data_IF_070241937333
#
_entry.id   IF_070241937333
#
_cell.length_a   1.000
_cell.length_b   1.000
_cell.length_c   1.000
_cell.angle_alpha   90.00
_cell.angle_beta   90.00
_cell.angle_gamma   90.00
#
_symmetry.space_group_name_H-M   'P 1'
#
loop_
_entity.id
_entity.type
_entity.pdbx_description
1 polymer ?
#
# COMPACT_ATOMS: atom_id res chain seq x y z
N UNK A 1 -51.16 30.70 -17.65
CA UNK A 1 -52.10 29.31 -17.49
C UNK A 1 -53.04 28.72 -18.89
N UNK A 2 -52.96 27.43 -17.89
CA UNK A 2 -53.52 26.33 -18.57
C UNK A 2 -52.10 25.55 -19.49
N UNK A 3 -52.46 24.00 -18.43
CA UNK A 3 -51.75 22.68 -19.62
C UNK A 3 -52.87 22.03 -20.15
N UNK A 4 -52.21 21.68 -21.20
CA UNK A 4 -53.03 20.00 -21.70
C UNK A 4 -52.55 19.04 -22.89
N UNK A 5 -51.89 18.33 -22.47
CA UNK A 5 -52.19 17.16 -22.85
C UNK A 5 -52.50 16.34 -24.08
N UNK A 6 -51.76 14.91 -24.87
CA UNK A 6 -52.29 14.10 -24.85
C UNK A 6 -51.36 13.51 -26.39
N UNK A 7 -51.18 12.16 -25.53
CA UNK A 7 -50.74 10.50 -25.87
C UNK A 7 -50.36 10.36 -27.25
N UNK A 8 -49.20 9.65 -27.57
CA UNK A 8 -48.78 8.58 -27.88
C UNK A 8 -49.03 7.98 -29.49
N UNK A 9 -47.95 7.56 -30.13
CA UNK A 9 -47.88 6.77 -30.82
C UNK A 9 -46.59 6.28 -31.05
N UNK A 10 -47.01 4.93 -30.78
CA UNK A 10 -45.76 3.66 -30.55
C UNK A 10 -44.97 3.27 -31.55
N UNK A 11 -43.81 2.94 -31.62
CA UNK A 11 -42.98 2.37 -33.08
C UNK A 11 -42.35 0.99 -32.11
N UNK A 12 -42.49 -0.05 -32.42
CA UNK A 12 -41.36 -0.94 -31.67
C UNK A 12 -40.37 -1.12 -33.07
N UNK A 13 -39.19 -1.23 -32.99
CA UNK A 13 -38.35 -1.51 -34.09
C UNK A 13 -37.21 -2.29 -33.61
N UNK A 14 -37.42 -3.14 -33.42
CA UNK A 14 -36.27 -4.11 -33.02
C UNK A 14 -35.14 -4.11 -33.69
N UNK A 15 -34.09 -4.47 -32.95
CA UNK A 15 -32.60 -4.49 -33.34
C UNK A 15 -31.34 -5.34 -32.47
N UNK A 16 -31.54 -6.46 -32.31
CA UNK A 16 -30.81 -7.82 -31.37
C UNK A 16 -29.62 -7.29 -31.81
N UNK A 17 -29.00 -6.82 -30.67
CA UNK A 17 -27.66 -6.91 -30.70
C UNK A 17 -26.92 -7.57 -29.74
N UNK A 18 -26.46 -8.99 -30.64
CA UNK A 18 -26.18 -10.01 -29.43
C UNK A 18 -24.75 -9.42 -29.27
N UNK A 19 -24.52 -9.19 -27.51
CA UNK A 19 -23.13 -9.10 -27.00
C UNK A 19 -22.25 -10.12 -27.01
N UNK A 20 -21.24 -10.41 -27.77
CA UNK A 20 -20.35 -11.71 -27.90
C UNK A 20 -20.03 -12.17 -26.24
N UNK A 21 -20.25 -13.41 -26.08
CA UNK A 21 -20.38 -14.15 -25.28
C UNK A 21 -18.55 -14.31 -24.50
N UNK A 22 -18.50 -13.71 -23.37
CA UNK A 22 -17.24 -14.02 -22.72
C UNK A 22 -16.92 -14.89 -22.25
N UNK A 23 -16.19 -15.75 -23.25
CA UNK A 23 -15.87 -16.98 -22.75
C UNK A 23 -14.91 -17.20 -21.69
N UNK A 24 -15.37 -17.55 -20.55
CA UNK A 24 -14.64 -17.81 -19.50
C UNK A 24 -13.25 -18.62 -19.40
N UNK A 25 -12.38 -17.55 -18.81
CA UNK A 25 -11.28 -18.10 -18.57
C UNK A 25 -11.03 -19.22 -17.79
N UNK A 26 -9.91 -20.26 -18.03
CA UNK A 26 -9.38 -21.45 -17.21
C UNK A 26 -9.10 -20.80 -15.67
N UNK A 27 -9.46 -21.79 -14.69
CA UNK A 27 -9.37 -21.43 -13.57
C UNK A 27 -7.90 -21.52 -13.19
N UNK A 28 -7.41 -20.76 -11.96
CA UNK A 28 -5.84 -20.74 -12.52
C UNK A 28 -5.64 -22.58 -11.63
N UNK A 29 -4.37 -22.77 -11.52
CA UNK A 29 -4.30 -24.46 -11.43
C UNK A 29 -4.28 -24.12 -9.41
N UNK A 30 -4.61 -25.46 -9.05
CA UNK A 30 -4.65 -25.39 -7.16
C UNK A 30 -3.10 -25.15 -6.88
N UNK A 31 -2.91 -24.39 -5.46
CA UNK A 31 -1.72 -24.08 -5.25
C UNK A 31 -0.53 -25.36 -4.94
N UNK A 32 -0.05 -25.73 -5.59
CA UNK A 32 1.13 -26.72 -5.38
C UNK A 32 1.93 -26.71 -3.97
N UNK A 33 1.87 -27.96 -3.47
CA UNK A 33 2.19 -28.28 -1.86
C UNK A 33 3.77 -27.17 -1.69
N UNK A 34 4.38 -26.48 -0.66
CA UNK A 34 5.61 -26.26 -1.02
C UNK A 34 6.25 -27.28 -1.06
N UNK A 35 7.40 -27.18 -1.30
CA UNK A 35 8.68 -27.85 -1.47
C UNK A 35 9.08 -27.96 -0.13
N UNK A 36 9.79 -29.06 0.96
CA UNK A 36 9.99 -28.63 2.32
C UNK A 36 11.36 -27.85 1.89
N UNK A 37 11.80 -27.62 1.01
CA UNK A 37 13.28 -26.72 0.96
C UNK A 37 12.61 -24.86 1.04
N UNK A 38 11.68 -24.42 0.20
CA UNK A 38 11.23 -23.41 0.01
C UNK A 38 10.52 -22.50 1.41
N UNK A 39 10.45 -23.37 2.20
CA UNK A 39 9.65 -22.91 3.36
C UNK A 39 10.72 -22.16 4.33
N UNK A 40 11.95 -22.75 4.04
CA UNK A 40 13.54 -22.16 5.05
C UNK A 40 13.95 -21.34 4.52
N UNK A 41 14.19 -20.84 3.02
CA UNK A 41 14.09 -19.75 2.65
C UNK A 41 13.20 -18.57 3.00
N UNK A 42 12.03 -18.81 2.94
CA UNK A 42 11.37 -17.68 3.29
C UNK A 42 11.56 -17.24 4.58
N UNK A 43 11.95 -17.91 5.57
CA UNK A 43 11.50 -17.58 6.88
C UNK A 43 13.44 -16.60 6.95
N UNK A 44 14.27 -16.65 6.39
CA UNK A 44 15.78 -16.17 5.96
C UNK A 44 15.45 -14.70 4.55
N UNK A 45 14.55 -14.22 4.41
CA UNK A 45 14.13 -13.66 3.47
C UNK A 45 14.29 -12.22 4.00
N UNK A 46 15.04 -10.94 3.12
CA UNK A 46 14.85 -9.84 3.84
C UNK A 46 13.40 -9.10 3.29
N UNK A 47 12.78 -8.39 4.00
CA UNK A 47 11.66 -7.78 3.49
C UNK A 47 11.53 -6.67 2.72
N UNK A 48 13.00 -6.11 2.65
CA UNK A 48 13.14 -4.96 1.42
C UNK A 48 13.57 -5.60 0.02
N UNK A 49 14.34 -6.55 0.00
CA UNK A 49 15.00 -7.09 -1.30
C UNK A 49 13.97 -8.90 -1.84
N UNK A 50 13.45 -9.36 -0.47
CA UNK A 50 13.00 -10.52 -0.49
C UNK A 50 14.14 -11.64 -1.20
N UNK A 51 15.07 -11.15 -1.10
CA UNK A 51 16.39 -12.36 -0.84
C UNK A 51 16.37 -12.95 0.17
N UNK A 52 17.51 -14.02 0.21
CA UNK A 52 18.20 -14.18 1.67
C UNK A 52 19.18 -13.18 1.96
N UNK A 53 18.73 -12.71 3.18
CA UNK A 53 19.69 -11.79 3.68
C UNK A 53 20.97 -12.00 3.76
N UNK A 54 21.68 -10.30 3.71
CA UNK A 54 23.11 -10.38 2.81
C UNK A 54 23.77 -9.58 3.99
N UNK A 55 24.59 -10.06 4.73
CA UNK A 55 24.98 -8.83 5.85
C UNK A 55 23.74 -8.50 6.88
N UNK A 56 23.13 -9.02 7.76
CA UNK A 56 21.89 -8.84 8.55
C UNK A 56 22.15 -8.32 8.89
N UNK A 57 21.48 -7.24 9.21
CA UNK A 57 21.59 -6.22 10.66
C UNK A 57 19.92 -5.71 11.19
N UNK A 58 20.32 -5.42 12.75
CA UNK A 58 19.11 -5.53 13.47
C UNK A 58 18.99 -4.23 13.78
N UNK A 59 17.43 -3.71 13.60
CA UNK A 59 17.21 -2.77 14.50
C UNK A 59 16.84 -2.83 16.04
N UNK A 60 17.44 -1.88 16.55
CA UNK A 60 16.94 -1.34 18.15
C UNK A 60 16.14 -0.57 18.48
N UNK A 61 14.76 -0.56 19.51
CA UNK A 61 14.30 -1.79 19.96
C UNK A 61 13.38 -2.49 19.40
N UNK A 62 13.20 -2.28 18.02
CA UNK A 62 11.52 -3.15 17.44
C UNK A 62 12.37 -4.49 17.04
N UNK A 63 13.87 -4.76 17.04
CA UNK A 63 14.27 -6.20 16.39
C UNK A 63 13.83 -6.67 15.19
N UNK A 64 13.83 -5.73 13.98
CA UNK A 64 13.35 -5.99 12.85
C UNK A 64 14.96 -6.33 11.95
N UNK A 65 14.62 -7.34 11.52
CA UNK A 65 16.48 -7.36 10.67
C UNK A 65 16.07 -7.23 8.84
N UNK A 66 17.25 -6.67 8.65
CA UNK A 66 17.31 -6.15 7.10
C UNK A 66 18.52 -6.36 6.73
N UNK A 67 18.61 -6.56 5.29
CA UNK A 67 20.34 -6.45 4.69
C UNK A 67 20.54 -4.86 4.95
N UNK A 68 22.24 -4.76 5.31
CA UNK A 68 22.90 -3.79 5.08
C UNK A 68 22.95 -2.85 4.54
N UNK A 69 22.97 -3.28 2.61
CA UNK A 69 22.57 -2.26 2.53
C UNK A 69 21.01 -2.04 1.72
N UNK A 70 19.99 -2.83 1.83
CA UNK A 70 18.49 -2.28 1.82
C UNK A 70 18.44 -1.76 3.24
N UNK A 71 18.82 -1.60 4.30
CA UNK A 71 18.44 -0.40 5.44
C UNK A 71 19.34 0.74 5.45
N UNK A 72 20.17 0.74 4.55
CA UNK A 72 21.37 2.57 4.13
C UNK A 72 20.64 3.22 3.88
N UNK A 73 19.75 3.24 3.39
CA UNK A 73 18.83 4.32 2.51
C UNK A 73 17.94 5.00 4.31
N UNK A 74 17.63 4.31 4.55
CA UNK A 74 17.11 4.74 5.84
C UNK A 74 17.78 5.38 6.81
N UNK A 75 19.02 5.07 6.84
CA UNK A 75 20.10 5.63 7.24
C UNK A 75 20.15 6.76 7.44
N UNK A 76 19.98 7.52 6.17
CA UNK A 76 20.57 8.88 5.36
C UNK A 76 19.56 9.82 6.13
N UNK A 77 18.33 9.33 6.59
CA UNK A 77 17.11 10.34 6.53
C UNK A 77 17.25 10.86 8.14
N UNK A 78 17.13 12.11 8.27
CA UNK A 78 16.76 12.33 9.77
C UNK A 78 15.87 11.73 9.88
N UNK A 79 15.50 11.45 11.54
CA UNK A 79 14.55 10.48 12.07
C UNK A 79 14.24 9.80 11.40
N UNK A 80 15.12 8.42 11.48
CA UNK A 80 14.73 7.33 10.59
C UNK A 80 13.72 6.64 11.37
N UNK A 81 12.90 5.93 10.42
CA UNK A 81 11.53 4.85 11.27
C UNK A 81 11.85 3.39 10.61
N UNK A 82 11.62 2.48 11.47
CA UNK A 82 11.60 1.06 11.24
C UNK A 82 10.69 0.68 9.19
N UNK A 83 11.24 0.08 8.59
CA UNK A 83 10.46 0.06 7.56
C UNK A 83 9.41 -0.98 7.53
N UNK A 84 9.28 -1.96 8.29
CA UNK A 84 8.37 -2.81 8.55
C UNK A 84 7.40 -2.70 9.82
N UNK A 85 7.66 -1.72 11.30
CA UNK A 85 6.92 -1.46 11.67
C UNK A 85 6.71 -0.14 12.32
N UNK A 86 7.78 1.17 11.58
CA UNK A 86 7.51 2.67 11.40
C UNK A 86 7.64 3.11 12.85
N UNK A 87 8.62 2.44 13.52
CA UNK A 87 9.00 2.67 14.75
C UNK A 87 10.17 3.67 14.81
N UNK A 88 10.50 5.26 15.30
CA UNK A 88 11.49 5.30 15.34
C UNK A 88 12.69 4.64 15.93
N UNK A 89 13.94 4.78 15.13
CA UNK A 89 15.11 4.15 15.66
C UNK A 89 15.86 5.18 15.50
N UNK A 90 17.55 4.93 17.00
CA UNK A 90 18.48 5.56 16.61
C UNK A 90 19.57 4.69 15.59
N UNK A 91 20.02 5.50 14.44
CA UNK A 91 20.60 5.20 13.19
C UNK A 91 21.96 4.05 13.71
N UNK A 92 22.69 5.06 14.81
CA UNK A 92 23.60 4.66 15.54
C UNK A 92 23.52 3.28 16.46
N UNK A 93 22.07 2.74 16.46
CA UNK A 93 22.10 1.50 17.77
C UNK A 93 21.19 0.35 16.54
N UNK A 94 21.95 0.59 15.23
CA UNK A 94 21.57 -0.48 14.25
C UNK A 94 23.08 -1.63 14.91
N UNK A 95 22.71 -2.71 15.19
CA UNK A 95 23.72 -3.87 15.24
C UNK A 95 23.67 -4.70 14.33
N UNK A 96 24.55 -5.17 14.36
CA UNK A 96 25.11 -6.16 13.32
C UNK A 96 23.81 -8.23 13.71
N UNK A 97 23.43 -8.51 12.68
CA UNK A 97 22.38 -9.57 13.52
C UNK A 97 23.04 -10.84 13.43
N UNK A 98 24.40 -11.15 14.40
CA UNK A 98 25.37 -12.33 14.39
C UNK A 98 24.54 -13.31 14.53
N UNK A 99 23.14 -13.31 15.57
CA UNK A 99 22.62 -15.01 15.32
C UNK A 99 21.71 -15.12 14.00
N UNK A 100 21.31 -14.63 12.97
CA UNK A 100 21.06 -14.21 11.54
C UNK A 100 21.83 -15.03 10.64
N UNK A 101 23.19 -14.62 10.59
CA UNK A 101 24.40 -14.96 10.37
C UNK A 101 25.06 -16.17 10.45
N UNK A 102 24.72 -16.72 11.48
CA UNK A 102 24.93 -18.05 12.04
C UNK A 102 23.98 -19.21 11.59
N UNK A 103 23.04 -18.69 11.47
CA UNK A 103 21.24 -19.52 10.96
C UNK A 103 21.88 -19.69 9.67
N UNK A 104 22.40 -18.79 8.95
CA UNK A 104 22.24 -18.17 7.70
C UNK A 104 23.41 -19.52 7.02
N UNK A 105 24.29 -19.93 7.78
CA UNK A 105 25.45 -20.35 7.71
C UNK A 105 25.23 -21.83 7.96
N UNK A 106 24.69 -22.10 8.59
CA UNK A 106 23.81 -23.63 8.99
C UNK A 106 22.77 -24.28 8.31
N UNK A 107 22.17 -23.73 7.97
CA UNK A 107 20.65 -23.95 6.60
C UNK A 107 21.60 -24.40 5.34
N UNK A 108 21.49 -25.33 4.16
CA UNK A 108 21.51 -25.50 2.90
C UNK A 108 20.16 -25.16 2.32
N UNK A 109 19.75 -24.33 1.08
CA UNK A 109 18.43 -25.34 0.70
C UNK A 109 19.13 -25.11 -1.12
N UNK A 110 18.37 -25.98 -2.38
CA UNK A 110 18.41 -25.88 -3.05
C UNK A 110 18.47 -24.81 -3.91
N UNK A 111 19.04 -24.47 -5.02
CA UNK A 111 19.02 -23.08 -5.78
C UNK A 111 17.52 -23.08 -6.98
N UNK A 112 17.10 -22.45 -6.80
CA UNK A 112 16.04 -22.72 -7.72
C UNK A 112 15.97 -22.69 -9.41
N UNK A 113 17.17 -22.13 -9.93
CA UNK A 113 17.82 -22.91 -11.03
C UNK A 113 18.36 -24.36 -11.58
N UNK A 114 19.59 -24.27 -10.27
CA UNK A 114 20.43 -25.73 -10.83
C UNK A 114 19.94 -26.73 -9.88
N UNK A 115 18.88 -26.47 -8.73
CA UNK A 115 19.16 -27.49 -7.76
C UNK A 115 19.81 -27.86 -7.01
N UNK A 116 20.71 -27.10 -6.98
CA UNK A 116 22.30 -27.42 -6.01
C UNK A 116 22.01 -26.66 -5.04
N UNK A 117 22.28 -27.92 -3.73
CA UNK A 117 21.91 -27.36 -2.49
C UNK A 117 23.02 -26.54 -1.82
N UNK A 118 23.08 -25.40 -2.13
CA UNK A 118 24.13 -24.33 -1.70
C UNK A 118 23.57 -23.61 0.13
N UNK A 119 24.78 -23.42 1.62
CA UNK A 119 24.19 -22.65 2.21
C UNK A 119 23.64 -21.37 2.22
N UNK A 120 22.60 -21.00 2.98
CA UNK A 120 21.53 -19.74 2.65
C UNK A 120 23.12 -18.53 2.42
N UNK A 121 24.14 -18.17 3.58
CA UNK A 121 24.84 -17.51 3.36
C UNK A 121 26.15 -17.19 1.86
N UNK A 122 25.81 -18.21 1.04
CA UNK A 122 26.33 -18.33 -0.10
C UNK A 122 24.87 -18.60 -1.42
N UNK A 123 24.00 -18.17 -0.81
CA UNK A 123 22.95 -18.42 -1.91
C UNK A 123 22.87 -17.09 -2.76
N UNK A 124 23.18 -15.98 -2.47
CA UNK A 124 23.52 -14.88 -3.36
C UNK A 124 24.34 -14.93 -3.92
N UNK A 125 25.29 -15.10 -3.99
CA UNK A 125 27.00 -15.30 -4.52
C UNK A 125 26.37 -16.21 -5.92
N UNK A 126 26.01 -17.46 -5.30
CA UNK A 126 25.48 -18.61 -6.00
C UNK A 126 24.65 -17.97 -7.08
N UNK A 127 23.57 -17.49 -6.96
CA UNK A 127 22.61 -16.84 -7.91
C UNK A 127 23.07 -16.43 -9.04
N UNK A 128 23.85 -14.66 -8.36
CA UNK A 128 24.62 -14.04 -9.50
C UNK A 128 25.39 -14.72 -10.72
N UNK A 129 26.09 -16.20 -9.88
CA UNK A 129 26.89 -16.75 -11.38
C UNK A 129 25.99 -17.94 -11.93
N UNK A 130 25.49 -18.66 -11.47
CA UNK A 130 24.48 -19.21 -11.94
C UNK A 130 23.65 -19.01 -13.16
N UNK A 131 24.38 -19.84 -14.19
CA UNK A 131 23.64 -20.12 -15.57
C UNK A 131 22.18 -20.60 -15.91
N UNK A 132 21.69 -21.12 -15.31
CA UNK A 132 20.39 -21.60 -14.82
C UNK A 132 19.44 -20.87 -14.54
N UNK A 133 19.89 -19.81 -13.39
CA UNK A 133 19.16 -18.58 -13.09
C UNK A 133 19.20 -17.40 -13.80
N UNK A 134 20.58 -17.12 -14.60
CA UNK A 134 20.65 -15.97 -15.94
C UNK A 134 19.66 -16.38 -16.77
N UNK A 135 19.67 -17.54 -17.40
CA UNK A 135 18.80 -18.09 -18.34
C UNK A 135 17.12 -17.79 -18.26
N UNK A 136 17.05 -18.24 -16.45
CA UNK A 136 15.83 -17.89 -16.50
C UNK A 136 15.24 -16.54 -16.10
N UNK A 137 16.16 -16.02 -15.99
CA UNK A 137 15.86 -14.19 -15.79
C UNK A 137 15.91 -13.60 -16.82
N UNK A 138 16.72 -14.31 -18.02
CA UNK A 138 16.89 -13.69 -19.26
C UNK A 138 15.38 -14.08 -20.18
N UNK A 139 15.01 -14.89 -19.39
CA UNK A 139 13.47 -14.97 -19.69
C UNK A 139 12.20 -14.54 -19.52
N UNK A 140 12.31 -13.47 -18.72
CA UNK A 140 11.42 -12.77 -17.79
C UNK A 140 11.31 -11.66 -18.47
N UNK A 141 9.98 -11.02 -18.99
CA UNK A 141 9.89 -9.70 -19.76
C UNK A 141 10.33 -8.91 -19.03
N UNK A 142 11.89 -8.52 -20.09
CA UNK A 142 12.25 -7.26 -19.63
C UNK A 142 11.25 -6.12 -18.85
N UNK A 143 11.65 -5.78 -17.82
CA UNK A 143 10.78 -4.30 -17.48
C UNK A 143 11.91 -3.03 -18.20
N UNK A 144 11.22 -2.80 -19.50
CA UNK A 144 11.81 -1.35 -20.40
C UNK A 144 11.20 -0.48 -19.02
N UNK A 145 12.14 0.77 -18.50
CA UNK A 145 11.58 1.57 -17.77
C UNK A 145 10.26 2.33 -18.39
N UNK A 146 9.25 2.86 -17.93
CA UNK A 146 8.14 3.19 -19.01
C UNK A 146 8.98 4.60 -18.96
N UNK A 147 8.79 4.46 -20.59
CA UNK A 147 9.65 5.83 -21.42
C UNK A 147 9.06 7.24 -20.57
N UNK A 148 10.10 7.98 -20.35
CA UNK A 148 9.19 8.99 -19.11
C UNK A 148 8.24 9.61 -20.01
N UNK A 149 7.35 9.37 -19.25
CA UNK A 149 5.73 9.34 -20.21
C UNK A 149 5.75 10.78 -20.98
N UNK A 150 5.53 10.89 -21.75
CA UNK A 150 5.07 11.93 -22.46
C UNK A 150 3.98 12.88 -21.97
N UNK A 151 3.53 12.25 -21.01
CA UNK A 151 2.29 13.22 -20.56
C UNK A 151 2.99 13.48 -18.99
N UNK A 152 2.73 15.03 -19.49
CA UNK A 152 3.53 16.20 -18.40
C UNK A 152 2.98 15.60 -16.58
N UNK A 153 4.32 15.48 -15.83
CA UNK A 153 3.82 14.72 -14.30
C UNK A 153 3.00 16.18 -14.21
N UNK A 154 1.63 16.37 -14.00
CA UNK A 154 0.51 16.74 -13.22
C UNK A 154 0.84 17.88 -12.24
N UNK A 155 1.79 18.64 -12.32
CA UNK A 155 2.37 19.49 -10.62
C UNK A 155 1.25 19.89 -10.28
N UNK A 156 0.06 19.95 -10.69
CA UNK A 156 -1.41 20.55 -9.91
C UNK A 156 -2.30 19.19 -9.66
N UNK A 157 -2.06 17.91 -9.69
CA UNK A 157 -2.88 16.85 -8.69
C UNK A 157 -1.99 17.66 -7.36
N UNK A 158 -3.91 18.35 -6.58
CA UNK A 158 -3.17 18.10 -5.17
C UNK A 158 -3.38 16.61 -4.22
N UNK A 159 -2.46 16.46 -3.21
CA UNK A 159 -2.54 15.18 -2.80
C UNK A 159 -3.51 14.85 -2.23
N UNK A 160 -4.45 13.86 -2.25
CA UNK A 160 -5.72 13.12 -1.63
C UNK A 160 -5.48 12.36 -0.59
N UNK A 161 -4.44 11.40 -0.24
CA UNK A 161 -4.20 10.35 0.02
C UNK A 161 -3.44 10.79 1.41
N UNK A 162 -2.37 11.37 1.37
CA UNK A 162 -1.40 11.30 3.14
C UNK A 162 -1.31 12.91 3.27
N UNK A 163 -1.40 13.64 4.55
CA UNK A 163 -1.03 14.99 4.91
C UNK A 163 -0.11 14.55 5.74
N UNK A 164 -0.07 15.99 6.30
CA UNK A 164 1.10 16.76 7.15
C UNK A 164 0.43 17.47 8.11
N UNK A 165 0.72 17.11 9.48
CA UNK A 165 -0.05 17.93 10.43
C UNK A 165 0.20 18.96 10.57
N UNK A 166 -0.51 19.66 10.86
CA UNK A 166 -0.03 21.60 10.67
C UNK A 166 0.28 22.47 11.78
N UNK A 167 0.33 21.39 12.75
CA UNK A 167 0.96 21.52 14.25
C UNK A 167 2.41 21.48 14.60
N UNK A 168 2.84 20.48 14.06
CA UNK A 168 3.97 19.34 14.63
C UNK A 168 4.73 19.02 13.45
N UNK A 169 4.07 19.28 12.24
CA UNK A 169 4.96 18.89 10.68
C UNK A 169 5.03 17.45 10.43
N UNK A 170 4.08 16.37 11.18
CA UNK A 170 4.33 14.66 11.22
C UNK A 170 4.23 14.63 10.13
N UNK A 171 4.55 13.74 8.63
CA UNK A 171 4.27 13.77 7.54
C UNK A 171 3.73 12.50 7.51
N UNK A 172 2.84 11.68 6.08
CA UNK A 172 2.32 11.07 6.00
C UNK A 172 1.51 10.38 6.80
N UNK A 173 0.14 10.92 6.95
CA UNK A 173 -0.81 10.75 7.68
C UNK A 173 -2.19 10.69 6.60
N UNK A 174 -2.68 9.41 6.52
CA UNK A 174 -3.73 9.42 6.17
C UNK A 174 -4.84 10.36 6.76
N UNK A 175 -6.07 10.60 6.61
CA UNK A 175 -7.42 11.47 7.05
C UNK A 175 -7.41 10.65 8.65
N UNK A 176 -7.20 9.47 8.80
CA UNK A 176 -8.10 8.93 9.67
C UNK A 176 -6.42 8.94 10.89
N UNK A 177 -5.52 8.55 10.39
CA UNK A 177 -4.05 9.07 10.94
C UNK A 177 -4.25 10.15 11.65
N UNK A 178 -4.42 11.30 10.59
CA UNK A 178 -4.70 12.65 10.89
C UNK A 178 -5.24 12.92 12.02
N UNK A 179 -6.72 12.82 12.09
CA UNK A 179 -7.71 13.01 13.48
C UNK A 179 -6.96 12.18 14.67
N UNK A 180 -6.67 10.79 14.18
CA UNK A 180 -6.19 10.10 15.68
C UNK A 180 -5.07 10.79 16.40
N UNK A 181 -4.18 11.44 15.23
CA UNK A 181 -2.48 11.96 15.87
C UNK A 181 -3.11 13.29 16.50
N UNK A 182 -3.98 14.30 16.12
CA UNK A 182 -4.34 15.38 16.77
C UNK A 182 -5.32 15.45 18.13
N UNK A 183 -5.93 14.34 17.81
CA UNK A 183 -6.35 13.87 18.85
C UNK A 183 -5.29 13.45 20.14
N UNK A 184 -4.79 12.51 20.01
CA UNK A 184 -3.52 12.10 20.81
C UNK A 184 -2.47 13.00 21.60
N UNK A 185 -2.16 13.88 20.74
CA UNK A 185 -0.67 15.05 20.32
C UNK A 185 -1.34 16.34 20.58
N UNK A 186 -2.68 16.54 20.43
CA UNK A 186 -3.03 18.12 20.22
C UNK A 186 -4.28 18.72 20.87
N UNK A 187 -4.52 18.24 21.81
CA UNK A 187 -6.05 18.37 22.02
C UNK A 187 -6.49 19.62 22.56
N UNK A 188 -4.88 20.28 22.69
CA UNK A 188 -5.14 21.91 23.85
C UNK A 188 -4.34 22.96 23.00
N UNK A 189 -3.57 22.49 21.74
CA UNK A 189 -3.19 23.27 21.29
C UNK A 189 -3.90 24.78 20.45
N UNK A 190 -3.50 25.96 20.90
CA UNK A 190 -4.71 27.08 20.83
C UNK A 190 -4.33 27.86 19.56
N UNK A 191 -3.23 26.96 18.75
CA UNK A 191 -2.84 28.04 16.84
C UNK A 191 -4.23 27.56 16.00
N UNK A 192 -3.87 28.56 15.67
CA UNK A 192 -4.26 28.35 13.97
C UNK A 192 -4.10 28.21 12.80
N UNK A 193 -4.57 27.03 12.96
CA UNK A 193 -3.86 26.31 11.11
C UNK A 193 -4.67 26.00 9.97
N UNK A 194 -4.70 25.82 8.98
CA UNK A 194 -4.65 25.54 7.73
C UNK A 194 -5.33 23.96 7.83
N UNK A 195 -6.63 23.46 7.55
CA UNK A 195 -6.66 22.04 7.22
C UNK A 195 -6.11 21.37 5.80
N UNK A 196 -5.32 20.38 6.13
CA UNK A 196 -4.28 20.50 4.94
C UNK A 196 -5.40 19.25 3.57
N UNK A 197 -6.64 18.86 4.81
CA UNK A 197 -7.65 17.84 3.91
C UNK A 197 -8.62 19.09 3.32
N UNK A 198 -8.87 20.04 3.36
CA UNK A 198 -9.75 20.61 2.48
C UNK A 198 -9.34 21.42 1.70
N UNK A 199 -7.57 21.45 2.11
CA UNK A 199 -6.71 22.61 1.50
C UNK A 199 -6.28 21.66 0.23
N UNK A 200 -6.48 20.27 0.58
CA UNK A 200 -6.67 19.41 -1.30
C UNK A 200 -7.65 19.36 -1.85
N UNK A 201 -9.05 19.99 -1.29
CA UNK A 201 -10.35 19.80 -2.36
C UNK A 201 -10.08 21.46 -3.34
N UNK A 202 -10.68 20.62 -4.91
CA UNK A 202 -10.42 22.10 -5.16
C UNK A 202 -11.79 23.33 -4.72
N UNK A 203 -12.51 22.71 -4.29
CA UNK A 203 -13.32 24.47 -3.42
C UNK A 203 -12.51 24.45 -2.16
N UNK A 204 -12.10 24.08 -1.80
CA UNK A 204 -10.76 24.58 -0.34
C UNK A 204 -10.06 25.87 -0.44
N UNK A 205 -10.08 26.42 0.53
CA UNK A 205 -9.02 27.49 0.64
C UNK A 205 -8.01 27.31 1.36
N UNK A 206 -6.81 27.53 0.85
CA UNK A 206 -5.30 27.35 1.37
C UNK A 206 -5.24 28.22 2.03
N UNK A 207 -5.47 29.19 2.47
CA UNK A 207 -5.21 30.56 3.59
C UNK A 207 -6.32 30.34 4.61
N UNK A 208 -7.49 29.75 4.63
CA UNK A 208 -7.91 29.89 5.36
C UNK A 208 -8.03 29.09 7.14
N UNK A 209 -7.84 29.58 7.77
CA UNK A 209 -7.74 29.18 9.14
C UNK A 209 -7.77 28.85 10.21
N UNK A 210 -8.52 27.62 10.71
CA UNK A 210 -9.53 26.82 11.50
C UNK A 210 -9.38 27.63 13.07
N UNK A 211 -10.42 28.48 13.37
CA UNK A 211 -10.11 28.98 14.93
C UNK A 211 -10.29 27.53 15.90
N UNK A 212 -10.70 26.14 15.29
CA UNK A 212 -10.80 25.13 16.37
C UNK A 212 -10.55 23.78 15.01
N UNK A 213 -9.09 23.57 14.92
CA UNK A 213 -8.90 22.90 13.60
C UNK A 213 -9.17 21.56 14.22
N UNK A 214 -9.13 21.15 15.88
CA UNK A 214 -8.98 19.67 16.29
C UNK A 214 -10.65 18.91 16.15
N UNK A 215 -11.22 20.36 16.30
CA UNK A 215 -13.07 19.69 16.35
C UNK A 215 -13.73 19.97 15.16
N UNK A 216 -13.10 21.03 13.62
CA UNK A 216 -13.27 20.92 12.74
C UNK A 216 -13.20 19.59 12.08
N UNK A 217 -12.06 18.78 12.55
CA UNK A 217 -11.33 17.87 11.63
C UNK A 217 -12.52 16.27 12.32
N UNK A 218 -12.99 16.56 13.49
CA UNK A 218 -13.57 15.71 14.07
C UNK A 218 -15.14 15.45 13.15
N UNK A 219 -15.39 16.87 13.09
CA UNK A 219 -17.04 16.74 12.56
C UNK A 219 -16.90 16.75 11.07
N UNK A 220 -16.20 17.19 10.17
CA UNK A 220 -15.21 17.03 8.74
C UNK A 220 -14.96 16.24 8.39
N UNK A 221 -14.26 15.32 9.12
CA UNK A 221 -13.54 14.22 8.72
C UNK A 221 -13.37 13.22 9.08
N UNK A 222 -13.81 12.92 10.73
CA UNK A 222 -14.01 11.71 10.91
C UNK A 222 -14.23 10.41 10.31
N UNK A 223 -14.80 10.49 9.00
CA UNK A 223 -15.61 9.55 8.40
C UNK A 223 -14.84 9.88 6.93
N UNK A 224 -14.19 8.89 5.91
CA UNK A 224 -13.83 8.73 4.88
C UNK A 224 -14.97 8.62 3.90
N UNK A 225 -15.47 9.10 3.08
CA UNK A 225 -16.51 8.63 1.81
C UNK A 225 -16.18 7.44 1.37
N UNK A 226 -14.80 7.19 0.77
CA UNK A 226 -14.47 6.13 0.16
C UNK A 226 -14.29 4.81 0.74
N UNK A 227 -14.69 4.63 2.44
CA UNK A 227 -14.90 3.35 2.77
C UNK A 227 -15.93 3.45 3.47
N UNK A 228 -16.96 3.94 2.65
CA UNK A 228 -18.41 3.87 3.54
C UNK A 228 -19.30 3.63 1.93
N UNK A 229 -19.19 4.27 1.12
CA UNK A 229 -19.63 4.04 -0.07
C UNK A 229 -18.84 3.41 -1.26
N UNK A 230 -19.43 2.05 -1.81
CA UNK A 230 -19.12 1.32 -2.68
C UNK A 230 -19.70 2.05 -3.81
N UNK A 231 -18.21 2.50 -4.55
CA UNK A 231 -19.20 3.06 -5.98
C UNK A 231 -19.56 1.23 -6.78
N UNK A 232 -19.51 0.61 -6.74
CA UNK A 232 -19.98 -0.58 -7.76
C UNK A 232 -21.09 -0.96 -7.32
N UNK A 233 -21.98 -0.84 -6.21
CA UNK A 233 -22.76 -1.17 -5.78
C UNK A 233 -24.36 0.10 -6.24
N UNK A 234 -25.54 -0.45 -6.97
CA UNK A 234 -26.30 0.13 -7.50
C UNK A 234 -27.10 1.27 -6.25
N UNK A 235 -27.51 2.37 -6.19
CA UNK A 235 -28.28 2.90 -4.94
C UNK A 235 -29.60 2.15 -4.66
N UNK A 236 -30.38 0.84 -5.83
CA UNK A 236 -31.73 0.67 -5.68
C UNK A 236 -31.03 -0.49 -4.71
N UNK A 237 -30.06 -1.25 -4.76
CA UNK A 237 -29.40 -2.43 -4.48
C UNK A 237 -28.44 -2.08 -2.99
N UNK A 238 -28.58 -1.01 -2.62
CA UNK A 238 -28.04 0.12 -1.54
C UNK A 238 -28.82 -0.13 -0.39
N UNK A 239 -30.19 0.80 -0.29
CA UNK A 239 -31.39 0.74 -0.08
C UNK A 239 -32.05 -0.45 0.59
N UNK A 240 -32.26 -1.69 -0.39
CA UNK A 240 -32.58 -2.74 -0.01
C UNK A 240 -32.27 -3.26 1.05
N UNK A 241 -31.09 -3.60 0.66
CA UNK A 241 -29.81 -3.97 1.97
C UNK A 241 -30.14 -3.45 3.15
N UNK A 242 -29.96 -2.15 3.02
CA UNK A 242 -30.08 -1.20 4.53
C UNK A 242 -31.78 -1.81 5.08
N UNK A 243 -33.03 -1.67 4.25
CA UNK A 243 -34.31 -1.96 4.64
C UNK A 243 -33.85 -3.76 5.53
N UNK A 244 -33.15 -4.85 4.65
CA UNK A 244 -33.49 -5.93 4.91
C UNK A 244 -32.78 -5.86 6.10
N UNK A 245 -31.78 -5.25 6.49
CA UNK A 245 -30.70 -5.51 7.53
C UNK A 245 -31.57 -4.42 8.89
N UNK A 246 -32.33 -3.63 9.02
CA UNK A 246 -33.57 -2.70 9.87
C UNK A 246 -34.57 -3.63 10.10
N UNK A 247 -35.19 -4.80 9.08
CA UNK A 247 -36.02 -5.60 9.30
C UNK A 247 -35.26 -6.87 9.70
N UNK A 248 -34.19 -7.03 9.83
CA UNK A 248 -33.99 -8.24 10.87
C UNK A 248 -33.39 -7.86 12.16
N UNK A 249 -33.09 -6.92 12.35
CA UNK A 249 -32.85 -6.34 13.85
C UNK A 249 -34.09 -6.36 14.76
N UNK A 250 -35.10 -6.90 14.24
CA UNK A 250 -36.37 -7.21 15.43
C UNK A 250 -36.42 -8.44 15.74
#
# INVERSE_FOLDING_TARGET
>A
MAAAMFRSLLVSAGGSREAPSAAAAPAPPPPHPPEPGAALEAQFSCPICLEVYQRPVRITPCRHTFCGECLQPCLQVPSPLCPLCRMPFDPKKVEKASGVEKQLSSFKAPCRGCSKKVTLAKMRSHVTSCAKVQEQMANCPKFVPVVPTSQPIPSNIPNRSTFVCPYCGARNLDQQELVKHCMENHRSDPNKVVCPVCSAMPWGDPSYKSANFLQHLLHRHKFSYDTFVDYNIDEEAALQAALALSLSEN
#
